data_IF_215791760531
#
_entry.id   IF_215791760531
#
_cell.length_a   1.000
_cell.length_b   1.000
_cell.length_c   1.000
_cell.angle_alpha   90.00
_cell.angle_beta   90.00
_cell.angle_gamma   90.00
#
_symmetry.space_group_name_H-M   'P 1'
#
loop_
_entity.id
_entity.type
_entity.pdbx_description
1 polymer ?
#
# COMPACT_ATOMS: atom_id res chain seq x y z
N UNK A 1 -21.58 -14.82 3.75
CA UNK A 1 -20.93 -13.14 2.77
C UNK A 1 -20.67 -12.07 3.35
N UNK A 2 -19.57 -11.54 3.17
CA UNK A 2 -19.06 -9.84 3.77
C UNK A 2 -19.71 -8.53 3.77
N UNK A 3 -21.16 -9.06 4.12
CA UNK A 3 -21.68 -7.44 3.95
C UNK A 3 -22.19 -6.87 5.31
N UNK A 4 -21.79 -5.23 4.98
CA UNK A 4 -21.87 -4.91 6.68
C UNK A 4 -23.37 -4.53 7.09
N UNK A 5 -22.98 -4.88 8.45
CA UNK A 5 -24.36 -4.10 8.54
C UNK A 5 -24.51 -3.10 8.81
N UNK A 6 -26.01 -2.37 8.88
CA UNK A 6 -26.70 -1.44 9.74
C UNK A 6 -25.50 -0.43 10.44
N UNK A 7 -25.28 -1.15 11.51
CA UNK A 7 -23.88 -0.62 12.80
C UNK A 7 -22.88 -0.66 11.96
N UNK A 8 -22.41 -1.10 11.36
CA UNK A 8 -21.11 -1.46 11.11
C UNK A 8 -21.06 0.06 9.93
N UNK A 9 -21.73 0.18 9.11
CA UNK A 9 -21.96 0.95 7.93
C UNK A 9 -22.32 2.27 8.71
N UNK A 10 -22.94 2.34 9.46
CA UNK A 10 -23.08 3.71 10.46
C UNK A 10 -21.87 3.98 11.28
N UNK A 11 -21.10 2.92 12.18
CA UNK A 11 -19.66 3.24 12.26
C UNK A 11 -18.38 3.75 11.58
N UNK A 12 -18.90 2.85 10.28
CA UNK A 12 -17.55 3.43 9.04
C UNK A 12 -18.28 5.09 8.71
N UNK A 13 -18.75 5.32 8.72
CA UNK A 13 -19.25 6.71 8.39
C UNK A 13 -19.24 7.70 9.19
N UNK A 14 -19.31 7.41 10.61
CA UNK A 14 -19.12 8.20 11.96
C UNK A 14 -17.44 8.84 11.74
N UNK A 15 -16.31 7.03 12.00
CA UNK A 15 -15.33 7.33 12.45
C UNK A 15 -14.67 6.76 11.01
N UNK A 16 -14.32 6.88 10.12
CA UNK A 16 -13.93 6.62 8.59
C UNK A 16 -13.43 5.76 8.54
N UNK A 17 -13.32 4.88 9.62
CA UNK A 17 -12.51 3.67 9.26
C UNK A 17 -13.44 2.81 10.58
N UNK A 18 -13.26 1.07 9.93
CA UNK A 18 -13.68 -0.16 9.95
C UNK A 18 -12.90 -1.16 10.29
N UNK A 19 -12.49 -2.07 11.75
CA UNK A 19 -12.07 -2.94 11.69
C UNK A 19 -12.87 -4.38 11.51
N UNK A 20 -12.51 -5.20 10.39
CA UNK A 20 -13.60 -6.84 10.90
C UNK A 20 -12.44 -7.69 10.60
N UNK A 21 -12.96 -8.37 12.11
CA UNK A 21 -11.75 -9.34 12.63
C UNK A 21 -12.16 -10.63 11.70
N UNK A 22 -11.39 -11.52 11.77
CA UNK A 22 -11.58 -12.57 10.51
C UNK A 22 -12.04 -12.94 9.42
N UNK A 23 -11.77 -12.02 8.90
CA UNK A 23 -12.50 -11.51 7.21
C UNK A 23 -11.89 -12.44 6.44
N UNK A 24 -10.35 -12.61 6.55
CA UNK A 24 -9.66 -13.35 6.05
C UNK A 24 -9.33 -14.84 7.04
N UNK A 25 -9.57 -16.08 6.63
CA UNK A 25 -9.27 -17.18 7.22
C UNK A 25 -7.49 -17.51 7.42
N UNK A 26 -7.32 -18.60 7.99
CA UNK A 26 -5.90 -18.76 8.25
C UNK A 26 -5.03 -19.12 7.57
N UNK A 27 -5.67 -20.22 6.28
CA UNK A 27 -5.32 -20.53 5.24
C UNK A 27 -5.07 -19.59 3.84
N UNK A 28 -6.02 -18.85 3.74
CA UNK A 28 -6.18 -17.44 2.91
C UNK A 28 -4.71 -16.65 3.43
N UNK A 29 -4.50 -16.10 4.77
CA UNK A 29 -3.50 -15.41 4.94
C UNK A 29 -1.90 -16.33 4.68
N UNK A 30 -1.79 -17.90 5.20
CA UNK A 30 -0.77 -18.76 4.66
C UNK A 30 -0.43 -19.00 3.51
N UNK A 31 -1.52 -18.57 2.36
CA UNK A 31 -1.48 -18.65 0.95
C UNK A 31 -0.65 -17.20 0.18
N UNK A 32 -0.91 -16.04 0.96
CA UNK A 32 -0.50 -15.07 0.35
C UNK A 32 1.22 -14.72 1.16
N UNK A 33 1.46 -15.42 2.45
CA UNK A 33 2.42 -15.41 2.90
C UNK A 33 3.68 -16.27 2.11
N UNK A 34 3.07 -17.52 1.76
CA UNK A 34 3.88 -18.19 0.71
C UNK A 34 3.86 -18.09 -0.37
N UNK A 35 3.04 -16.96 -1.08
CA UNK A 35 3.07 -16.52 -2.33
C UNK A 35 4.26 -15.50 -2.27
N UNK A 36 4.24 -14.03 -1.44
CA UNK A 36 4.71 -13.20 -1.09
C UNK A 36 6.25 -13.56 -0.98
N UNK A 37 6.54 -14.70 -0.05
CA UNK A 37 8.17 -15.40 -0.03
C UNK A 37 8.32 -15.84 -1.28
N UNK A 38 7.75 -16.82 -2.17
CA UNK A 38 8.18 -17.02 -3.79
C UNK A 38 8.67 -15.71 -4.27
N UNK A 39 7.78 -14.59 -4.72
CA UNK A 39 8.14 -13.01 -5.14
C UNK A 39 9.62 -13.01 -4.84
N UNK A 40 9.68 -12.68 -3.12
CA UNK A 40 11.14 -12.26 -3.00
C UNK A 40 12.04 -13.11 -2.82
N UNK A 41 11.96 -14.31 -2.85
CA UNK A 41 13.06 -15.65 -2.96
C UNK A 41 13.38 -15.55 -4.47
N UNK A 42 12.56 -15.16 -5.64
CA UNK A 42 12.83 -15.26 -7.06
C UNK A 42 13.51 -13.16 -7.48
N UNK A 43 13.36 -12.45 -6.64
CA UNK A 43 13.34 -11.30 -6.97
C UNK A 43 14.95 -10.97 -7.64
N UNK A 44 14.62 -10.16 -8.59
CA UNK A 44 16.22 -9.95 -9.42
C UNK A 44 15.85 -8.59 -9.85
N UNK A 45 16.53 -7.90 -8.79
CA UNK A 45 16.54 -6.07 -8.96
C UNK A 45 17.54 -5.76 -8.78
N UNK A 46 18.03 -5.35 -9.70
CA UNK A 46 19.68 -4.51 -10.27
C UNK A 46 19.83 -3.76 -9.91
N UNK A 47 20.92 -3.46 -9.35
CA UNK A 47 21.66 -2.40 -8.48
C UNK A 47 21.02 -0.97 -8.67
N UNK A 48 21.25 -0.90 -9.79
CA UNK A 48 20.51 0.53 -10.03
C UNK A 48 18.84 1.08 -9.97
N UNK A 49 18.33 -0.54 -10.10
CA UNK A 49 17.03 -0.69 -9.71
C UNK A 49 16.27 -0.36 -8.12
N UNK A 50 17.89 -0.76 -7.12
CA UNK A 50 17.28 -0.76 -5.33
C UNK A 50 16.96 0.86 -5.20
N UNK A 51 15.96 0.86 -5.28
CA UNK A 51 14.94 1.81 -4.51
C UNK A 51 15.03 2.09 -2.92
N UNK A 52 15.28 2.93 -2.09
CA UNK A 52 14.71 3.07 -0.75
C UNK A 52 13.80 3.74 -1.02
N UNK A 53 12.67 3.23 -0.26
CA UNK A 53 11.39 4.15 -0.12
C UNK A 53 11.55 4.50 1.63
N UNK A 54 11.14 5.83 1.07
CA UNK A 54 10.87 6.75 1.91
C UNK A 54 9.91 7.73 1.67
N UNK A 55 8.99 8.21 3.10
CA UNK A 55 8.04 9.14 3.21
C UNK A 55 8.59 10.71 3.55
N UNK A 56 10.03 10.92 3.63
CA UNK A 56 9.85 11.98 4.61
C UNK A 56 11.02 12.73 2.80
N UNK A 57 10.33 14.03 2.93
CA UNK A 57 10.36 15.32 1.72
C UNK A 57 12.23 15.26 1.01
N UNK A 58 12.79 15.11 2.18
CA UNK A 58 14.50 14.98 2.56
C UNK A 58 15.17 14.20 1.40
N UNK A 59 14.60 12.82 1.36
CA UNK A 59 15.06 11.71 1.07
C UNK A 59 14.31 11.27 -0.55
N UNK A 60 13.61 12.16 -0.65
CA UNK A 60 13.19 11.91 -2.34
C UNK A 60 13.78 12.61 -3.20
N UNK A 61 14.56 13.99 -2.50
CA UNK A 61 15.70 14.73 -3.68
C UNK A 61 16.87 13.55 -4.19
N UNK A 62 16.79 12.21 -2.98
CA UNK A 62 18.27 11.36 -3.23
C UNK A 62 18.43 10.44 -4.28
N UNK A 63 17.28 9.89 -4.53
CA UNK A 63 16.58 8.88 -5.29
C UNK A 63 17.02 8.87 -6.68
N UNK A 64 18.42 8.72 -7.26
CA UNK A 64 19.00 8.52 -8.39
C UNK A 64 18.04 7.50 -9.49
N UNK A 65 17.30 7.16 -8.70
CA UNK A 65 16.11 6.17 -9.52
C UNK A 65 14.44 6.04 -9.36
N UNK A 66 14.63 7.29 -10.25
CA UNK A 66 13.13 8.15 -10.26
C UNK A 66 12.21 7.25 -11.16
N UNK A 67 12.84 6.66 -12.24
CA UNK A 67 12.27 6.00 -13.34
C UNK A 67 11.34 4.69 -12.47
N UNK A 68 11.90 4.01 -11.52
CA UNK A 68 12.24 2.89 -11.18
C UNK A 68 10.27 2.85 -10.32
N UNK A 69 10.34 3.75 -9.58
CA UNK A 69 9.26 4.32 -8.79
C UNK A 69 8.23 4.76 -9.17
N UNK A 70 8.64 5.89 -10.51
CA UNK A 70 7.36 6.63 -11.23
C UNK A 70 6.80 5.57 -11.81
N UNK A 71 7.40 4.49 -12.62
CA UNK A 71 6.92 3.56 -13.54
C UNK A 71 6.46 2.65 -13.00
N UNK A 72 6.50 2.29 -11.95
CA UNK A 72 5.66 1.21 -10.74
C UNK A 72 4.09 0.80 -10.74
N UNK A 73 3.41 1.82 -11.09
CA UNK A 73 2.32 1.72 -10.88
C UNK A 73 1.48 0.61 -11.64
N UNK A 74 2.20 0.46 -12.75
CA UNK A 74 1.03 -0.98 -13.62
C UNK A 74 2.06 -2.06 -13.58
N UNK A 75 3.10 -2.37 -12.33
CA UNK A 75 3.82 -3.50 -12.19
C UNK A 75 4.23 -3.75 -10.47
N UNK A 76 4.56 -5.51 -10.51
CA UNK A 76 5.16 -5.32 -9.43
C UNK A 76 6.81 -5.37 -9.14
N UNK A 77 7.13 -4.38 -8.42
CA UNK A 77 8.50 -3.74 -7.72
C UNK A 77 8.43 -3.95 -6.53
N UNK A 78 9.61 -4.07 -6.16
CA UNK A 78 10.10 -4.18 -4.49
C UNK A 78 11.00 -2.93 -4.12
N UNK A 79 10.70 -2.23 -3.14
CA UNK A 79 10.97 -1.25 -2.57
C UNK A 79 11.90 -1.85 -0.96
N UNK A 80 12.87 -1.27 -0.87
CA UNK A 80 13.61 -1.54 -0.06
C UNK A 80 13.78 -0.37 1.47
N UNK A 81 14.22 -0.90 2.20
CA UNK A 81 14.24 -0.28 3.98
C UNK A 81 15.41 0.89 3.75
N UNK A 82 15.58 1.77 4.43
CA UNK A 82 16.41 2.50 4.85
C UNK A 82 17.57 1.68 5.66
N UNK A 83 18.88 1.80 5.07
CA UNK A 83 19.93 1.53 5.65
C UNK A 83 20.47 0.05 5.58
N UNK A 84 19.77 -1.15 4.30
CA UNK A 84 19.96 -2.07 4.31
C UNK A 84 21.31 -2.06 3.02
N UNK A 85 21.32 -1.52 2.79
CA UNK A 85 22.45 -1.39 1.67
C UNK A 85 23.65 -0.90 1.63
N UNK A 86 25.26 -1.28 1.68
CA UNK A 86 26.34 -0.35 2.13
C UNK A 86 26.40 0.50 0.65
N UNK A 87 27.84 1.19 0.61
CA UNK A 87 27.57 1.92 -0.46
C UNK A 87 28.37 1.38 -1.74
N UNK A 88 28.55 0.68 -2.14
CA UNK A 88 28.23 -0.66 -2.97
C UNK A 88 26.91 -0.45 -3.50
N UNK A 89 25.74 -0.70 -2.61
CA UNK A 89 24.31 -1.27 -2.96
C UNK A 89 24.50 -2.85 -2.87
N UNK A 90 25.15 -3.07 -1.78
CA UNK A 90 25.39 -4.95 -1.46
C UNK A 90 24.18 -5.11 0.32
N UNK A 91 23.73 -5.68 -0.17
CA UNK A 91 22.69 -5.77 1.03
C UNK A 91 23.85 -6.24 2.44
N UNK A 92 23.37 -5.40 3.45
CA UNK A 92 23.53 -5.33 4.64
C UNK A 92 22.77 -6.80 5.61
N UNK A 93 21.95 -6.74 5.05
CA UNK A 93 20.87 -7.78 5.61
C UNK A 93 20.36 -8.72 4.77
N UNK A 94 20.01 -9.72 5.18
CA UNK A 94 19.47 -10.83 4.18
C UNK A 94 18.35 -10.06 3.51
N UNK A 95 17.92 -10.47 1.95
CA UNK A 95 17.24 -10.06 0.90
C UNK A 95 15.92 -9.97 1.34
N UNK A 96 15.65 -11.00 2.05
CA UNK A 96 14.34 -11.00 2.64
C UNK A 96 13.47 -10.11 3.68
N UNK A 97 14.86 -9.49 4.49
CA UNK A 97 14.50 -8.90 5.55
C UNK A 97 14.82 -7.38 5.36
N UNK A 98 15.10 -6.98 3.90
CA UNK A 98 15.39 -5.80 3.19
C UNK A 98 14.40 -4.96 2.80
N UNK A 99 13.43 -5.70 2.29
CA UNK A 99 11.92 -5.30 1.49
C UNK A 99 11.29 -4.59 2.64
N UNK A 100 11.18 -2.91 2.34
CA UNK A 100 9.89 -2.36 2.94
C UNK A 100 8.36 -2.77 2.50
N UNK A 101 8.31 -2.70 0.91
CA UNK A 101 7.30 -3.16 0.74
C UNK A 101 7.31 -3.88 -1.07
N UNK A 102 6.59 -4.27 -1.61
CA UNK A 102 6.25 -4.87 -3.12
C UNK A 102 5.09 -4.46 -3.53
N UNK A 103 4.75 -3.38 -4.46
CA UNK A 103 3.69 -2.73 -5.04
C UNK A 103 4.21 -2.37 -6.62
N UNK A 104 3.09 -2.15 -7.64
CA UNK A 104 1.64 -1.53 -6.90
C UNK A 104 0.59 -2.27 -8.29
N UNK A 105 1.15 -3.24 -8.65
CA UNK A 105 0.25 -3.93 -9.44
C UNK A 105 -0.16 -5.16 -9.30
N UNK A 106 -0.02 -5.73 -7.64
CA UNK A 106 -0.23 -7.28 -7.47
C UNK A 106 -1.70 -7.89 -7.46
N UNK A 107 -2.53 -7.02 -7.67
CA UNK A 107 -4.01 -7.52 -7.63
C UNK A 107 -4.45 -7.59 -9.02
N UNK A 108 -3.16 -7.23 -10.08
CA UNK A 108 -3.41 -7.55 -11.88
C UNK A 108 -2.48 -8.33 -11.92
N UNK A 109 -1.56 -9.08 -11.83
CA UNK A 109 -0.54 -9.47 -12.27
C UNK A 109 -0.33 -10.77 -11.44
N UNK A 110 -0.49 -11.13 -9.84
CA UNK A 110 -0.24 -11.91 -9.19
C UNK A 110 -1.99 -12.73 -9.06
N UNK A 111 -2.02 -14.15 -9.82
CA UNK A 111 -2.84 -14.55 -9.12
C UNK A 111 -3.48 -14.67 -8.04
N UNK A 112 -2.73 -14.77 -6.62
CA UNK A 112 -3.02 -15.21 -5.61
C UNK A 112 -3.62 -13.80 -5.00
N UNK A 113 -2.78 -13.01 -5.52
CA UNK A 113 -3.50 -11.69 -5.04
C UNK A 113 -4.65 -10.63 -5.39
N UNK A 114 -4.80 -11.07 -6.92
CA UNK A 114 -5.40 -10.63 -7.59
C UNK A 114 -6.61 -11.46 -7.20
N UNK A 115 -6.92 -12.90 -6.84
CA UNK A 115 -8.30 -13.67 -6.25
C UNK A 115 -8.96 -13.32 -5.01
N UNK A 116 -7.68 -12.58 -4.26
CA UNK A 116 -8.16 -11.84 -2.97
C UNK A 116 -8.70 -10.53 -3.05
N UNK A 117 -8.04 -9.64 -3.89
CA UNK A 117 -9.02 -8.81 -4.35
C UNK A 117 -10.21 -8.47 -4.88
N UNK A 118 -10.56 -9.11 -5.88
CA UNK A 118 -11.57 -9.66 -6.70
C UNK A 118 -12.46 -10.78 -5.87
N UNK A 119 -12.02 -10.87 -4.70
CA UNK A 119 -13.26 -11.95 -4.11
C UNK A 119 -14.29 -11.79 -4.09
N UNK A 120 -15.47 -12.90 -4.27
CA UNK A 120 -17.09 -12.33 -3.69
C UNK A 120 -17.21 -11.95 -2.29
N UNK A 121 -15.84 -11.90 -1.14
CA UNK A 121 -16.71 -11.11 0.11
C UNK A 121 -15.89 -9.85 0.19
N UNK A 122 -15.15 -9.60 -0.99
CA UNK A 122 -14.38 -7.65 -0.96
C UNK A 122 -15.51 -6.96 -1.75
N UNK A 123 -16.02 -7.78 -2.93
CA UNK A 123 -17.50 -7.41 -3.82
C UNK A 123 -18.50 -6.54 -3.15
N UNK A 124 -18.94 -7.97 -2.25
CA UNK A 124 -20.01 -7.89 -1.24
C UNK A 124 -19.46 -6.58 -0.55
N UNK A 125 -18.29 -6.32 0.16
CA UNK A 125 -18.28 -5.13 0.75
C UNK A 125 -18.08 -3.79 0.32
N UNK A 126 -17.38 -3.93 -1.28
CA UNK A 126 -17.68 -2.93 -1.54
C UNK A 126 -19.34 -2.56 -2.18
N UNK A 127 -20.11 -3.07 -2.30
CA UNK A 127 -21.14 -3.13 -2.63
C UNK A 127 -21.74 -2.17 -1.13
N UNK A 128 -21.98 -2.97 -0.46
CA UNK A 128 -22.52 -2.42 0.99
C UNK A 128 -22.19 -0.74 1.72
N UNK A 129 -20.75 -0.61 1.21
CA UNK A 129 -20.28 0.71 0.71
C UNK A 129 -21.40 1.51 -0.22
N UNK A 130 -21.69 1.27 -0.93
CA UNK A 130 -23.01 1.70 -1.88
C UNK A 130 -21.71 1.74 -2.86
N UNK A 131 -20.82 1.22 -3.46
CA UNK A 131 -20.00 1.52 -4.45
C UNK A 131 -20.52 1.21 -6.13
N UNK A 132 -20.86 1.72 -6.63
CA UNK A 132 -21.29 1.49 -7.68
C UNK A 132 -20.52 0.95 -9.28
N UNK A 133 -19.18 1.64 -9.67
CA UNK A 133 -18.42 1.15 -10.39
C UNK A 133 -17.17 1.48 -9.53
N UNK A 134 -16.68 0.31 -8.52
CA UNK A 134 -15.15 0.52 -8.13
C UNK A 134 -14.44 -0.05 -8.80
N UNK A 135 -12.84 0.21 -8.73
CA UNK A 135 -12.07 0.07 -9.60
C UNK A 135 -11.21 0.02 -8.61
N UNK A 136 -9.71 -1.02 -8.73
CA UNK A 136 -8.79 -0.92 -7.81
C UNK A 136 -7.95 0.10 -8.47
N UNK A 137 -7.28 1.04 -7.87
CA UNK A 137 -6.11 1.74 -8.03
C UNK A 137 -4.74 1.26 -8.11
N UNK A 138 -4.29 0.42 -6.84
CA UNK A 138 -3.04 0.29 -6.95
C UNK A 138 -3.15 -0.93 -5.18
N UNK A 139 -2.39 -1.65 -5.49
CA UNK A 139 -1.74 -2.57 -4.17
C UNK A 139 -0.62 -2.61 -3.76
N UNK A 140 -0.62 -2.87 -2.96
CA UNK A 140 1.01 -2.91 -1.64
C UNK A 140 0.95 -3.90 -0.78
N UNK A 141 2.01 -5.17 -1.00
CA UNK A 141 2.31 -5.98 -0.01
C UNK A 141 3.58 -5.33 1.19
N UNK A 142 3.05 -4.68 2.16
CA UNK A 142 3.80 -3.99 2.95
C UNK A 142 4.11 -5.10 3.88
N UNK A 143 5.74 -4.70 4.54
CA UNK A 143 6.67 -5.48 5.73
C UNK A 143 6.98 -4.43 6.48
N UNK A 144 6.27 -5.23 7.47
CA UNK A 144 7.28 -3.94 8.81
C UNK A 144 8.19 -4.96 9.33
N UNK A 145 9.34 -4.92 8.82
CA UNK A 145 10.45 -5.58 9.45
C UNK A 145 10.93 -5.44 10.91
N UNK A 146 11.44 -6.11 11.67
CA UNK A 146 11.80 -5.87 12.87
C UNK A 146 12.90 -4.73 13.11
N UNK A 147 12.79 -3.73 14.10
CA UNK A 147 13.94 -2.78 14.06
C UNK A 147 14.28 -2.36 12.64
N UNK A 148 13.82 -2.46 11.89
CA UNK A 148 14.20 -1.67 10.63
C UNK A 148 12.99 -0.37 10.07
N UNK A 149 13.55 0.18 9.52
CA UNK A 149 12.18 1.05 8.48
C UNK A 149 11.46 2.37 9.28
N UNK A 150 10.62 3.10 8.93
CA UNK A 150 10.32 4.02 9.44
C UNK A 150 8.91 3.99 9.88
N UNK A 151 8.57 4.83 10.57
CA UNK A 151 7.17 5.59 10.41
C UNK A 151 6.30 5.75 9.38
N UNK A 152 5.45 4.56 9.27
CA UNK A 152 3.85 5.50 8.35
C UNK A 152 3.86 6.59 8.65
N UNK A 153 3.96 7.45 7.78
CA UNK A 153 3.49 8.76 7.73
C UNK A 153 1.73 9.04 7.76
N UNK A 154 1.60 9.85 8.05
CA UNK A 154 0.48 11.01 7.71
C UNK A 154 0.34 10.72 5.72
N UNK A 155 -0.74 10.59 5.76
CA UNK A 155 -1.55 10.40 3.98
C UNK A 155 -1.51 11.99 3.75
N UNK A 156 -0.22 12.35 3.14
CA UNK A 156 -0.28 13.64 2.15
C UNK A 156 -0.52 13.17 0.69
N UNK A 157 -1.10 14.07 -0.23
CA UNK A 157 -1.30 14.13 -1.71
C UNK A 157 0.19 13.77 -2.36
N UNK A 158 0.09 12.49 -2.63
CA UNK A 158 1.39 12.88 -3.94
C UNK A 158 1.33 13.07 -5.24
N UNK A 159 2.07 13.90 -5.80
CA UNK A 159 1.64 14.50 -6.83
C UNK A 159 3.15 14.32 -7.86
N UNK A 160 2.90 14.49 -9.05
CA UNK A 160 3.51 14.32 -10.08
C UNK A 160 4.21 16.20 -9.83
N UNK A 161 5.66 16.03 -10.25
CA UNK A 161 6.19 17.63 -9.93
C UNK A 161 6.28 17.86 -11.29
N UNK A 162 6.34 19.14 -11.67
CA UNK A 162 6.98 19.71 -12.94
C UNK A 162 7.85 19.40 -14.09
N UNK A 163 7.45 18.79 -15.17
CA UNK A 163 8.86 18.24 -16.03
C UNK A 163 10.10 19.73 -15.91
N UNK A 164 10.82 18.38 -15.51
CA UNK A 164 12.45 18.85 -15.45
C UNK A 164 12.59 19.57 -14.10
N UNK A 165 11.74 19.31 -12.86
CA UNK A 165 11.82 19.84 -11.03
C UNK A 165 12.78 18.44 -10.57
N UNK A 166 13.53 18.79 -10.17
CA UNK A 166 13.70 17.98 -9.08
C UNK A 166 13.45 18.16 -7.57
N UNK A 167 12.77 17.92 -6.55
CA UNK A 167 12.40 16.10 -6.97
C UNK A 167 11.01 15.95 -8.21
N UNK A 168 10.98 14.60 -8.62
CA UNK A 168 9.93 14.34 -9.87
C UNK A 168 8.75 14.48 -9.07
N UNK A 169 8.42 14.13 -7.79
CA UNK A 169 7.39 13.24 -6.83
C UNK A 169 7.72 15.26 -5.97
N UNK A 170 6.57 15.66 -5.28
CA UNK A 170 6.33 16.26 -4.22
C UNK A 170 4.87 15.55 -3.72
N UNK A 171 4.94 16.23 -2.02
CA UNK A 171 3.57 15.90 -1.59
C UNK A 171 3.08 17.50 -1.40
N UNK A 172 1.77 17.22 -1.56
CA UNK A 172 1.08 18.39 -1.87
C UNK A 172 0.63 18.88 -0.83
N UNK A 173 0.59 20.20 -0.19
CA UNK A 173 0.59 20.71 1.51
C UNK A 173 1.25 20.86 2.56
N UNK A 174 1.48 21.36 3.31
CA UNK A 174 2.63 20.58 4.77
C UNK A 174 1.82 20.14 5.60
N UNK A 175 2.32 19.61 6.72
CA UNK A 175 2.02 18.79 7.09
C UNK A 175 1.46 19.03 8.46
N UNK A 176 0.24 19.50 8.78
CA UNK A 176 -0.28 19.75 10.26
C UNK A 176 0.63 19.32 11.35
N UNK A 177 0.80 20.21 12.48
CA UNK A 177 1.32 19.29 13.91
C UNK A 177 0.18 18.38 14.29
N UNK A 178 0.34 16.91 14.31
CA UNK A 178 -0.85 16.72 14.83
C UNK A 178 -1.14 16.35 16.22
N UNK A 179 -1.70 16.38 17.32
CA UNK A 179 -1.97 15.93 18.66
C UNK A 179 -1.64 14.32 18.15
N UNK A 180 -0.72 13.97 19.15
CA UNK A 180 -0.55 12.46 19.36
C UNK A 180 -1.97 11.59 20.29
N UNK A 181 -2.53 12.36 20.91
CA UNK A 181 -3.95 12.19 22.31
C UNK A 181 -4.97 11.87 21.39
N UNK A 182 -4.63 12.42 20.23
CA UNK A 182 -6.49 11.88 19.20
C UNK A 182 -6.14 10.50 18.51
N UNK A 183 -4.72 10.05 17.99
CA UNK A 183 -4.45 9.03 17.47
C UNK A 183 -5.27 7.39 18.28
N UNK A 184 -6.14 7.12 18.23
CA UNK A 184 -6.88 5.64 18.30
C UNK A 184 -6.30 4.40 17.83
N UNK A 185 -5.69 3.71 19.42
CA UNK A 185 -4.58 2.27 19.00
C UNK A 185 -5.82 1.84 17.75
N UNK A 186 -5.21 0.78 17.20
CA UNK A 186 -6.09 -0.27 16.32
C UNK A 186 -5.35 -1.45 16.18
N UNK A 187 -5.46 -2.82 17.47
CA UNK A 187 -4.81 -3.46 17.27
C UNK A 187 -5.62 -4.50 16.36
N UNK A 188 -5.04 -5.40 15.86
CA UNK A 188 -5.92 -6.50 14.99
C UNK A 188 -5.11 -7.39 14.74
N UNK A 189 -6.02 -8.68 14.75
CA UNK A 189 -5.81 -10.18 14.66
C UNK A 189 -5.22 -10.59 13.45
N UNK A 190 -4.04 -11.46 13.13
CA UNK A 190 -4.44 -11.91 11.62
C UNK A 190 -5.48 -12.42 10.71
N UNK A 191 -5.94 -11.77 9.69
CA UNK A 191 -6.47 -12.33 9.13
C UNK A 191 -7.80 -11.11 9.20
N UNK A 192 -7.69 -10.15 9.56
CA UNK A 192 -8.70 -8.84 10.23
C UNK A 192 -8.52 -8.13 8.81
N UNK A 193 -9.53 -7.20 8.54
CA UNK A 193 -9.71 -6.37 7.54
C UNK A 193 -9.91 -5.01 8.36
N UNK A 194 -9.05 -4.13 7.73
CA UNK A 194 -8.96 -2.41 8.05
C UNK A 194 -9.69 -1.67 6.80
N UNK A 195 -11.05 -1.19 7.13
CA UNK A 195 -11.39 -0.08 5.89
C UNK A 195 -10.98 0.62 6.60
N UNK A 196 -10.79 1.93 5.23
CA UNK A 196 -10.00 3.15 5.76
C UNK A 196 -10.58 3.87 4.78
N UNK A 197 -10.96 5.01 5.05
CA UNK A 197 -11.71 6.27 4.24
C UNK A 197 -10.41 6.45 3.88
N UNK A 198 -10.61 7.45 2.69
CA UNK A 198 -9.54 7.82 2.34
C UNK A 198 -9.26 9.28 2.79
N UNK A 199 -9.93 9.81 3.52
CA UNK A 199 -9.57 11.61 4.13
C UNK A 199 -8.84 10.83 5.75
N UNK A 200 -9.43 9.73 6.71
CA UNK A 200 -8.79 9.10 7.95
C UNK A 200 -7.53 9.50 7.49
N UNK A 201 -6.74 10.37 8.79
CA UNK A 201 -5.47 10.65 9.26
C UNK A 201 -5.20 9.60 9.61
N UNK A 202 -4.02 8.66 9.69
CA UNK A 202 -3.49 7.57 10.42
C UNK A 202 -2.00 7.53 10.15
N UNK A 203 -1.69 6.97 11.25
CA UNK A 203 -0.06 6.47 10.84
C UNK A 203 0.55 4.91 11.65
N UNK A 204 0.96 4.62 11.29
CA UNK A 204 2.20 3.13 11.85
C UNK A 204 3.57 3.40 12.31
N UNK A 205 3.71 2.71 13.59
CA UNK A 205 4.69 3.11 14.26
C UNK A 205 5.93 2.04 13.52
N UNK A 206 6.85 2.36 13.85
CA UNK A 206 8.47 1.33 13.98
C UNK A 206 7.96 -0.02 14.61
N UNK A 207 8.11 -1.25 14.27
CA UNK A 207 7.91 -2.70 14.84
C UNK A 207 9.04 -2.69 15.90
N UNK A 208 8.89 -2.52 16.56
CA UNK A 208 10.06 -2.84 17.91
C UNK A 208 10.35 -3.87 18.19
N UNK A 209 9.25 -5.16 17.57
CA UNK A 209 9.10 -6.72 17.77
C UNK A 209 10.11 -7.28 17.33
N UNK A 210 10.19 -8.66 17.42
CA UNK A 210 11.03 -9.47 16.97
C UNK A 210 10.84 -10.42 15.64
N UNK A 211 9.13 -9.95 15.45
CA UNK A 211 8.65 -10.58 14.27
C UNK A 211 8.24 -9.28 13.32
N UNK A 212 8.05 -10.13 11.54
CA UNK A 212 7.63 -9.06 10.68
C UNK A 212 6.08 -8.74 11.00
N UNK A 213 5.58 -7.60 11.07
CA UNK A 213 4.55 -8.18 10.77
C UNK A 213 3.87 -7.57 8.76
N UNK A 214 3.20 -8.07 8.49
CA UNK A 214 2.67 -8.28 7.19
C UNK A 214 1.55 -7.84 6.85
N UNK A 215 1.04 -6.86 5.77
CA UNK A 215 -0.08 -6.35 5.20
C UNK A 215 -0.41 -6.23 3.84
N UNK A 216 -1.11 -6.66 3.56
CA UNK A 216 -1.56 -6.48 2.28
C UNK A 216 -2.99 -5.23 1.97
N UNK A 217 -2.29 -4.52 1.11
CA UNK A 217 -3.50 -3.43 0.80
C UNK A 217 -3.85 -2.93 -0.31
N UNK A 218 -4.62 -2.76 -0.63
CA UNK A 218 -5.39 -2.50 -1.73
C UNK A 218 -5.99 -1.05 -2.28
N UNK A 219 -6.11 -0.29 -3.03
CA UNK A 219 -7.06 0.94 -3.06
C UNK A 219 -7.71 0.98 -3.88
N UNK A 220 -9.39 1.64 -3.65
CA UNK A 220 -10.84 1.24 -4.26
C UNK A 220 -10.89 2.79 -4.33
N UNK A 221 -11.58 2.71 -5.72
CA UNK A 221 -12.02 4.44 -6.43
C UNK A 221 -13.40 4.17 -6.54
N UNK A 222 -14.48 4.75 -6.63
CA UNK A 222 -15.33 4.75 -7.29
C UNK A 222 -15.40 5.45 -8.25
N UNK A 223 -15.77 4.82 -9.86
CA UNK A 223 -15.13 5.52 -10.79
C UNK A 223 -16.15 6.08 -11.46
N UNK A 224 -17.84 5.84 -11.32
CA UNK A 224 -18.96 6.89 -11.26
C UNK A 224 -18.92 8.07 -10.96
N UNK A 225 -18.51 9.33 -11.76
CA UNK A 225 -18.99 10.41 -11.71
C UNK A 225 -17.34 11.04 -11.04
N UNK A 226 -16.35 10.09 -11.18
CA UNK A 226 -14.89 10.73 -10.24
C UNK A 226 -14.14 10.93 -11.13
N UNK A 227 -13.43 12.11 -11.48
CA UNK A 227 -12.36 12.33 -12.12
C UNK A 227 -11.02 12.43 -11.45
N UNK A 228 -10.02 10.91 -12.10
CA UNK A 228 -9.00 10.96 -11.67
C UNK A 228 -8.00 12.12 -11.73
N UNK A 229 -7.36 12.65 -10.68
CA UNK A 229 -6.51 13.92 -10.82
C UNK A 229 -5.24 13.77 -11.38
N UNK A 230 -5.21 14.33 -13.20
CA UNK A 230 -4.15 14.26 -13.97
C UNK A 230 -2.34 14.35 -12.91
N UNK A 231 -2.46 15.06 -11.84
CA UNK A 231 -1.31 15.52 -11.08
C UNK A 231 -1.03 14.51 -10.31
N UNK A 232 -2.01 13.20 -9.87
CA UNK A 232 -1.36 12.11 -8.94
C UNK A 232 -0.45 11.58 -9.91
N UNK A 233 0.90 10.71 -8.80
CA UNK A 233 1.55 10.20 -9.25
C UNK A 233 1.25 8.41 -9.98
N UNK A 234 0.58 8.48 -9.75
CA UNK A 234 -0.19 6.99 -10.15
C UNK A 234 -1.10 7.71 -11.07
N UNK A 235 -0.81 7.18 -12.40
CA UNK A 235 -1.67 7.43 -13.32
C UNK A 235 -2.15 5.50 -13.90
N UNK A 236 -3.43 5.24 -15.05
CA UNK A 236 -3.56 4.41 -14.67
C UNK A 236 -2.59 4.29 -16.55
N UNK A 237 -2.23 3.24 -17.01
CA UNK A 237 -1.45 2.85 -18.32
C UNK A 237 -2.59 2.52 -19.12
N UNK A 238 -1.84 2.15 -20.31
CA UNK A 238 -2.25 1.68 -21.68
C UNK A 238 -2.64 0.06 -21.30
N UNK A 239 -1.52 -0.67 -21.21
CA UNK A 239 -1.34 -1.70 -20.59
C UNK A 239 -2.14 -1.93 -19.45
N UNK A 240 -2.40 -1.30 -18.21
CA UNK A 240 -2.96 -1.78 -17.27
C UNK A 240 -3.96 0.15 -16.64
N UNK A 241 -5.35 -0.03 -17.17
CA UNK A 241 -5.99 0.95 -16.97
C UNK A 241 -6.60 0.06 -15.50
N UNK A 242 -6.72 1.03 -14.84
CA UNK A 242 -7.35 0.54 -13.13
C UNK A 242 -8.58 -0.36 -13.35
N UNK A 243 -8.40 -1.81 -13.50
CA UNK A 243 -9.14 -2.73 -13.44
C UNK A 243 -10.55 -2.42 -12.07
N UNK A 244 -11.91 -3.04 -13.16
CA UNK A 244 -12.72 -2.96 -12.21
C UNK A 244 -13.00 -4.13 -11.42
N UNK A 245 -13.70 -3.66 -10.21
CA UNK A 245 -13.55 -4.65 -8.86
C UNK A 245 -14.56 -5.45 -8.94
N UNK A 246 -15.76 -5.20 -9.93
CA UNK A 246 -16.76 -6.01 -10.44
C UNK A 246 -16.57 -6.83 -11.50
N UNK A 247 -16.30 -8.27 -11.31
CA UNK A 247 -16.20 -8.96 -12.71
C UNK A 247 -17.12 -9.88 -12.77
#
# INVERSE_FOLDING_TARGET
MACLSSSQLQKFQEDGFLVLEGFLSADECVVMQQRIGELVANMDVPLHSRTIFSTQDEQLKVLDNRDYFWNSGDKIRFFFEKGVFDEKGNFLVPPEKSINKIGHALHAHDPVFRSVTHSPKVQALAKSLGLQMPVVVQSMYIFKQPHLGGEGGVSRRLIRATAGSIPVTSFLGSEPAWDNSLFVPTPVQRGALILIHGEVVHKSEQNLSDRSRHAYTFHLMEALGTVWSPENWLQPTAELPFPPLYT
#
